data_IF_863595401065
#
_entry.id   IF_863595401065
#
_cell.length_a   1.000
_cell.length_b   1.000
_cell.length_c   1.000
_cell.angle_alpha   90.00
_cell.angle_beta   90.00
_cell.angle_gamma   90.00
#
_symmetry.space_group_name_H-M   'P 1'
#
loop_
_entity.id
_entity.type
_entity.pdbx_description
1 polymer ?
2 polymer ?
3 polymer ?
4 non-polymer ?
#
loop_
_entity_poly.entity_id
_entity_poly.type
_entity_poly.pdbx_seq_one_letter_code
_entity_poly.pdbx_strand_id
1 'polydeoxyribonucleotide' '(DG)(DC)(DT)(DC)(DA)(DA)(DG)(DG)(DT)(DC)(DA)(DC)(DG)' ?
2 'polydeoxyribonucleotide' '(DC)(DG)(DT)(DG)(DA)(DC)(DC)(DT)(DT)(DG)(DA)(DG)(DC)' ?
#
# COMPACT_ATOMS: atom_id res chain seq x y z
N UNK C 1 -17.66 -4.25 -17.64
CA UNK C 1 -17.23 -5.21 -16.62
C UNK C 1 -15.98 -4.66 -15.93
N UNK C 2 -15.58 -5.29 -14.83
CA UNK C 2 -14.31 -5.07 -14.14
C UNK C 2 -13.83 -6.45 -13.63
N UNK C 3 -12.51 -6.73 -13.61
CA UNK C 3 -11.96 -7.88 -12.89
C UNK C 3 -12.27 -7.81 -11.39
N UNK C 4 -12.17 -8.95 -10.70
CA UNK C 4 -12.17 -8.99 -9.23
C UNK C 4 -10.89 -8.30 -8.76
N UNK C 5 -11.00 -7.07 -8.25
CA UNK C 5 -9.84 -6.24 -7.98
C UNK C 5 -9.06 -6.85 -6.81
N UNK C 6 -7.73 -6.80 -6.89
CA UNK C 6 -6.81 -7.53 -6.03
C UNK C 6 -5.79 -6.52 -5.51
N UNK C 7 -5.54 -6.50 -4.21
CA UNK C 7 -4.43 -5.79 -3.62
C UNK C 7 -3.16 -6.46 -4.16
N UNK C 8 -2.53 -5.82 -5.14
CA UNK C 8 -1.33 -6.33 -5.80
C UNK C 8 -0.09 -6.18 -4.92
N UNK C 9 -0.21 -5.56 -3.74
CA UNK C 9 0.83 -5.57 -2.70
C UNK C 9 0.94 -7.01 -2.17
N UNK C 10 -0.06 -7.47 -1.40
CA UNK C 10 0.01 -8.70 -0.60
C UNK C 10 -0.79 -9.88 -1.19
N UNK C 11 -1.58 -9.66 -2.23
CA UNK C 11 -2.25 -10.71 -2.98
C UNK C 11 -3.47 -11.21 -2.21
N UNK C 12 -4.44 -10.33 -1.99
CA UNK C 12 -5.78 -10.64 -1.46
C UNK C 12 -6.78 -9.68 -2.12
N UNK C 13 -8.06 -10.02 -2.13
CA UNK C 13 -9.11 -9.24 -2.79
C UNK C 13 -9.12 -7.83 -2.17
N UNK C 14 -8.94 -6.82 -3.02
CA UNK C 14 -9.07 -5.42 -2.62
C UNK C 14 -10.54 -5.08 -2.43
N UNK C 15 -10.83 -4.24 -1.43
CA UNK C 15 -12.13 -3.61 -1.27
C UNK C 15 -12.44 -2.72 -2.49
N UNK C 16 -11.45 -1.93 -2.93
CA UNK C 16 -11.50 -1.19 -4.17
C UNK C 16 -10.17 -0.51 -4.43
N UNK C 17 -10.16 0.54 -5.24
CA UNK C 17 -8.99 1.40 -5.36
C UNK C 17 -8.78 2.15 -4.04
N UNK C 18 -7.54 2.20 -3.58
CA UNK C 18 -7.08 3.06 -2.50
C UNK C 18 -5.65 3.48 -2.85
N UNK C 19 -5.43 4.79 -2.88
CA UNK C 19 -4.24 5.45 -3.41
C UNK C 19 -3.93 5.00 -4.84
N UNK C 20 -4.94 5.14 -5.70
CA UNK C 20 -4.83 5.10 -7.16
C UNK C 20 -4.43 3.74 -7.76
N UNK C 21 -4.42 2.68 -6.97
CA UNK C 21 -4.33 1.28 -7.39
C UNK C 21 -5.30 0.48 -6.52
N UNK C 22 -5.70 -0.71 -6.96
CA UNK C 22 -6.44 -1.65 -6.13
C UNK C 22 -5.57 -1.99 -4.90
N UNK C 23 -6.07 -1.75 -3.70
CA UNK C 23 -5.42 -2.12 -2.45
C UNK C 23 -6.46 -2.31 -1.35
N UNK C 24 -6.25 -3.31 -0.48
CA UNK C 24 -7.09 -3.55 0.67
C UNK C 24 -6.90 -2.50 1.78
N UNK C 25 -7.75 -2.58 2.79
CA UNK C 25 -7.93 -1.57 3.83
C UNK C 25 -6.73 -1.52 4.78
N UNK C 26 -6.14 -2.68 5.10
CA UNK C 26 -4.97 -2.78 5.95
C UNK C 26 -3.78 -2.06 5.32
N UNK C 27 -3.48 -2.36 4.06
CA UNK C 27 -2.46 -1.70 3.26
C UNK C 27 -2.69 -0.18 3.19
N UNK C 28 -3.92 0.27 2.91
CA UNK C 28 -4.31 1.68 3.03
C UNK C 28 -3.83 2.26 4.36
N UNK C 29 -4.30 1.72 5.49
CA UNK C 29 -4.05 2.27 6.81
C UNK C 29 -2.56 2.33 7.12
N UNK C 30 -1.82 1.26 6.84
CA UNK C 30 -0.37 1.24 6.96
C UNK C 30 0.28 2.37 6.14
N UNK C 31 -0.05 2.46 4.86
CA UNK C 31 0.57 3.38 3.91
C UNK C 31 0.41 4.82 4.41
N UNK C 32 -0.80 5.18 4.86
CA UNK C 32 -1.06 6.42 5.59
C UNK C 32 -0.10 6.58 6.75
N UNK C 33 -0.13 5.68 7.75
CA UNK C 33 0.62 5.83 9.00
C UNK C 33 2.09 6.10 8.70
N UNK C 34 2.68 5.32 7.81
CA UNK C 34 4.06 5.47 7.38
C UNK C 34 4.35 6.93 6.95
N UNK C 35 3.56 7.47 6.04
CA UNK C 35 3.82 8.75 5.38
C UNK C 35 3.42 9.88 6.34
N UNK C 36 2.15 9.92 6.76
CA UNK C 36 1.56 10.97 7.57
C UNK C 36 2.30 11.08 8.91
N UNK C 37 2.62 9.94 9.52
CA UNK C 37 3.32 9.84 10.80
C UNK C 37 4.84 9.89 10.68
N UNK C 38 5.38 10.01 9.46
CA UNK C 38 6.80 9.85 9.08
C UNK C 38 7.51 8.78 9.92
N UNK C 39 6.98 7.55 9.86
CA UNK C 39 7.49 6.40 10.60
C UNK C 39 8.61 5.79 9.75
N UNK C 40 9.80 5.65 10.34
CA UNK C 40 10.91 4.89 9.75
C UNK C 40 10.72 3.40 10.07
N UNK C 41 11.09 2.52 9.14
CA UNK C 41 11.12 1.08 9.32
C UNK C 41 12.45 0.51 8.82
N UNK C 42 12.69 -0.77 9.09
CA UNK C 42 13.80 -1.58 8.60
C UNK C 42 13.30 -3.02 8.48
N UNK C 43 13.83 -3.76 7.51
CA UNK C 43 13.62 -5.19 7.40
C UNK C 43 14.32 -5.90 8.58
N UNK C 44 13.72 -6.95 9.16
CA UNK C 44 14.40 -7.86 10.08
C UNK C 44 15.63 -8.51 9.42
N UNK C 45 15.53 -8.83 8.13
CA UNK C 45 16.48 -9.64 7.38
C UNK C 45 17.36 -8.74 6.50
N UNK C 46 17.08 -8.66 5.20
CA UNK C 46 17.97 -8.10 4.18
C UNK C 46 17.28 -7.08 3.25
N UNK C 47 16.01 -6.76 3.49
CA UNK C 47 15.13 -6.00 2.60
C UNK C 47 15.23 -6.51 1.14
N UNK C 48 15.15 -7.83 0.99
CA UNK C 48 15.01 -8.56 -0.27
C UNK C 48 13.95 -9.65 0.03
N UNK C 49 12.70 -9.21 0.11
CA UNK C 49 11.56 -9.97 0.63
C UNK C 49 10.39 -9.86 -0.34
N UNK C 50 9.89 -11.02 -0.80
CA UNK C 50 8.60 -11.07 -1.46
C UNK C 50 7.52 -10.83 -0.41
N UNK C 51 6.42 -10.21 -0.82
CA UNK C 51 5.36 -9.73 0.06
C UNK C 51 4.09 -10.52 -0.29
N UNK C 52 3.55 -11.15 0.74
CA UNK C 52 2.25 -11.80 0.81
C UNK C 52 1.53 -11.20 2.02
N UNK C 53 0.26 -11.57 2.26
CA UNK C 53 -0.45 -11.24 3.49
C UNK C 53 0.39 -11.62 4.71
N UNK C 54 0.90 -12.85 4.76
CA UNK C 54 1.78 -13.33 5.82
C UNK C 54 3.02 -12.46 5.92
N UNK C 55 3.81 -12.38 4.84
CA UNK C 55 5.15 -11.80 4.89
C UNK C 55 5.11 -10.32 5.24
N UNK C 56 4.09 -9.58 4.81
CA UNK C 56 4.02 -8.15 5.14
C UNK C 56 3.93 -7.91 6.64
N UNK C 57 3.26 -8.76 7.43
CA UNK C 57 3.23 -8.63 8.89
C UNK C 57 4.66 -8.61 9.45
N UNK C 58 5.54 -9.49 8.94
CA UNK C 58 6.93 -9.56 9.32
C UNK C 58 7.68 -8.29 8.94
N UNK C 59 7.57 -7.85 7.67
CA UNK C 59 8.40 -6.79 7.10
C UNK C 59 7.55 -5.57 6.72
N UNK C 60 7.46 -4.59 7.62
CA UNK C 60 6.90 -3.27 7.35
C UNK C 60 7.70 -2.55 6.26
N UNK C 61 9.04 -2.59 6.34
CA UNK C 61 9.91 -1.92 5.38
C UNK C 61 9.64 -2.43 3.96
N UNK C 62 9.69 -3.75 3.79
CA UNK C 62 9.45 -4.44 2.53
C UNK C 62 8.01 -4.23 2.03
N UNK C 63 7.01 -4.21 2.92
CA UNK C 63 5.64 -3.80 2.59
C UNK C 63 5.64 -2.43 1.92
N UNK C 64 6.24 -1.42 2.55
CA UNK C 64 6.29 -0.06 2.02
C UNK C 64 7.00 -0.01 0.66
N UNK C 65 8.13 -0.73 0.53
CA UNK C 65 8.84 -0.92 -0.72
C UNK C 65 7.90 -1.47 -1.81
N UNK C 66 7.21 -2.59 -1.56
CA UNK C 66 6.27 -3.21 -2.50
C UNK C 66 5.21 -2.17 -2.89
N UNK C 67 4.59 -1.52 -1.92
CA UNK C 67 3.54 -0.52 -2.11
C UNK C 67 3.98 0.54 -3.14
N UNK C 68 5.09 1.24 -2.87
CA UNK C 68 5.72 2.17 -3.80
C UNK C 68 5.96 1.55 -5.17
N UNK C 69 6.61 0.39 -5.22
CA UNK C 69 6.98 -0.30 -6.46
C UNK C 69 5.74 -0.51 -7.34
N UNK C 70 4.69 -1.12 -6.81
CA UNK C 70 3.53 -1.49 -7.61
C UNK C 70 2.77 -0.25 -8.10
N UNK C 71 2.58 0.76 -7.25
CA UNK C 71 2.09 2.07 -7.69
C UNK C 71 1.30 2.84 -6.63
N UNK C 72 1.34 2.45 -5.35
CA UNK C 72 0.84 3.33 -4.29
C UNK C 72 1.89 4.43 -4.17
N UNK C 73 1.67 5.58 -4.81
CA UNK C 73 2.63 6.67 -4.83
C UNK C 73 2.58 7.36 -3.46
N UNK C 74 3.75 7.72 -2.91
CA UNK C 74 3.86 8.58 -1.72
C UNK C 74 2.93 9.80 -1.84
N UNK C 75 3.08 10.55 -2.93
CA UNK C 75 2.28 11.75 -3.23
C UNK C 75 0.77 11.47 -3.39
N UNK C 76 0.37 10.21 -3.53
CA UNK C 76 -1.01 9.77 -3.46
C UNK C 76 -1.66 10.21 -2.14
N UNK C 77 -1.01 9.93 -1.01
CA UNK C 77 -1.43 10.43 0.29
C UNK C 77 -1.36 11.95 0.26
N UNK C 78 -2.51 12.62 0.41
CA UNK C 78 -2.54 14.06 0.60
C UNK C 78 -2.15 14.35 2.05
N UNK C 79 -1.23 15.30 2.26
CA UNK C 79 -0.97 15.89 3.58
C UNK C 79 -2.14 16.81 3.99
N UNK C 80 -2.88 17.31 3.00
CA UNK C 80 -4.10 18.09 3.12
C UNK C 80 -5.24 17.26 3.76
N UNK C 81 -5.24 15.93 3.53
CA UNK C 81 -6.06 14.96 4.26
C UNK C 81 -7.56 15.28 4.18
N UNK C 82 -8.12 15.30 2.97
CA UNK C 82 -9.52 15.65 2.72
C UNK C 82 -10.21 14.46 2.06
N UNK C 83 -11.24 13.95 2.73
CA UNK C 83 -11.87 12.67 2.36
C UNK C 83 -12.44 12.76 0.94
N UNK C 84 -12.50 11.61 0.27
CA UNK C 84 -13.21 11.42 -0.99
C UNK C 84 -12.61 12.12 -2.19
N UNK C 85 -11.41 12.72 -2.08
CA UNK C 85 -10.73 13.38 -3.17
C UNK C 85 -10.02 12.34 -4.04
N UNK C 86 -10.77 11.70 -4.94
CA UNK C 86 -10.34 10.54 -5.70
C UNK C 86 -9.02 10.83 -6.42
N UNK C 87 -8.11 9.87 -6.40
CA UNK C 87 -6.72 10.03 -6.82
C UNK C 87 -6.32 8.85 -7.71
N UNK C 88 -7.19 8.50 -8.66
CA UNK C 88 -6.84 7.59 -9.75
C UNK C 88 -5.87 8.38 -10.62
N UNK C 89 -4.59 7.98 -10.67
CA UNK C 89 -3.53 8.80 -11.24
C UNK C 89 -3.78 9.09 -12.72
N UNK C 90 -3.71 10.36 -13.07
CA UNK C 90 -3.70 10.92 -14.42
C UNK C 90 -3.05 12.31 -14.33
X LIG D 1 -3.00 -5.42 0.73
X LIG E 1 11.91 -8.00 4.76
#
# INVERSE_FOLDING_TARGET
>C
AIPKRLCLVCGDIASGYHYGVASCEACKAFFKRTIQGNIEYSCPATNECEITKRRRKSCQACRFMKALKVGMLKEGVRLDRVRGGRQKYKRRLDSENS
>D hetero
1 ZN ZN
>E hetero
1 ZN ZN
#
